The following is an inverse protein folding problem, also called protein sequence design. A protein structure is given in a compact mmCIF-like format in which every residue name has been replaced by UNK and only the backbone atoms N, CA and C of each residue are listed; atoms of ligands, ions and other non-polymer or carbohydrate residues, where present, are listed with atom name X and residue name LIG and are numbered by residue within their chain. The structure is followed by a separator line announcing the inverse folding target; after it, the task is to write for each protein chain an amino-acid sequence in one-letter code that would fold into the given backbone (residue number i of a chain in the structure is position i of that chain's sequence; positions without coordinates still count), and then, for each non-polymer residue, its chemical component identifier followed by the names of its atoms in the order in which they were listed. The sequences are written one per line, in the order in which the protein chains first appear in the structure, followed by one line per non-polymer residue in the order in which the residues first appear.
data_IF_288708459496
#
_entry.id   IF_288708459496
#
_cell.length_a   1.000
_cell.length_b   1.000
_cell.length_c   1.000
_cell.angle_alpha   90.00
_cell.angle_beta   90.00
_cell.angle_gamma   90.00
#
_symmetry.space_group_name_H-M   'P 1'
#
loop_
_entity.id
_entity.type
_entity.pdbx_description
1 polymer ?
#
# COMPACT_ATOMS: atom_id res chain seq x y z
N UNK A 1 -18.77 16.15 4.14
CA UNK A 1 -18.19 14.93 3.51
C UNK A 1 -16.73 14.90 4.05
N UNK A 2 -16.95 13.70 5.42
CA UNK A 2 -15.62 13.81 5.68
C UNK A 2 -14.75 12.11 4.93
N UNK A 3 -13.79 12.68 3.78
CA UNK A 3 -13.30 11.45 3.10
C UNK A 3 -12.20 11.35 4.62
N UNK A 4 -12.81 9.91 5.08
CA UNK A 4 -12.39 9.20 6.14
C UNK A 4 -11.17 8.15 5.03
N UNK A 5 -9.84 8.81 4.96
CA UNK A 5 -8.39 8.11 4.21
C UNK A 5 -7.99 7.07 5.57
N UNK A 6 -8.90 6.29 5.52
CA UNK A 6 -9.05 4.94 6.77
C UNK A 6 -7.88 4.69 6.05
N UNK A 7 -6.69 4.34 5.68
CA UNK A 7 -5.59 2.92 5.04
C UNK A 7 -5.24 2.90 3.97
N UNK A 8 -4.48 4.18 3.78
CA UNK A 8 -4.12 4.50 2.54
C UNK A 8 -2.10 4.24 2.99
N UNK A 9 -1.67 4.17 4.30
CA UNK A 9 -0.13 3.83 4.67
C UNK A 9 -0.04 2.61 4.30
N UNK A 10 -0.32 1.32 3.35
CA UNK A 10 -0.03 0.37 2.92
C UNK A 10 1.45 0.40 2.00
N UNK A 11 2.27 -0.25 2.94
CA UNK A 11 3.67 -0.73 1.71
C UNK A 11 4.25 0.01 1.10
N UNK A 12 5.28 0.92 2.01
CA UNK A 12 6.80 0.96 1.78
C UNK A 12 7.70 -0.51 1.24
N UNK A 13 7.23 -0.52 -0.37
CA UNK A 13 8.08 -1.84 -0.43
C UNK A 13 10.22 -1.40 0.09
N UNK A 14 10.17 -2.56 1.18
CA UNK A 14 11.21 -2.76 1.74
C UNK A 14 12.16 -3.92 0.58
N UNK A 15 12.64 -3.47 -0.27
CA UNK A 15 13.67 -4.45 -1.15
C UNK A 15 14.65 -4.56 0.14
N UNK A 16 14.79 -5.69 0.40
CA UNK A 16 16.03 -6.75 0.65
C UNK A 16 16.27 -7.98 0.08
N UNK A 17 17.47 -8.15 -0.49
CA UNK A 17 17.69 -9.27 -1.26
C UNK A 17 19.02 -10.07 -0.40
N UNK A 18 17.84 -11.78 -0.41
CA UNK A 18 18.74 -12.56 0.21
C UNK A 18 18.09 -13.86 -0.23
N UNK A 19 19.11 -14.50 -1.31
CA UNK A 19 19.99 -16.11 -0.47
C UNK A 19 18.90 -17.33 -0.66
N UNK A 20 18.77 -18.13 -1.63
CA UNK A 20 18.03 -19.12 -1.87
C UNK A 20 17.58 -19.96 -0.27
N UNK A 21 16.70 -20.97 -0.88
CA UNK A 21 16.37 -22.66 -0.51
C UNK A 21 15.08 -23.28 -0.75
N UNK A 22 15.49 -24.65 -1.13
CA UNK A 22 14.39 -24.86 -2.04
C UNK A 22 13.28 -25.37 -1.36
N UNK A 23 11.67 -25.29 -1.61
CA UNK A 23 10.75 -25.75 -1.76
C UNK A 23 9.57 -25.60 -2.81
N UNK A 24 9.03 -26.42 -3.39
CA UNK A 24 8.44 -26.63 -4.79
C UNK A 24 7.59 -25.25 -4.75
N UNK A 25 8.48 -24.68 -6.11
CA UNK A 25 8.04 -22.69 -6.65
C UNK A 25 6.53 -23.06 -6.83
N UNK A 26 6.35 -21.87 -5.77
CA UNK A 26 4.36 -21.77 -6.03
C UNK A 26 4.05 -21.21 -7.55
N UNK A 27 3.22 -21.66 -7.82
CA UNK A 27 2.69 -21.08 -9.31
C UNK A 27 2.09 -19.70 -9.07
N UNK A 28 2.79 -18.97 -10.29
CA UNK A 28 2.19 -17.59 -9.69
C UNK A 28 1.06 -16.93 -9.09
N UNK A 29 0.08 -17.69 -9.56
CA UNK A 29 -0.93 -17.78 -9.04
C UNK A 29 -1.28 -18.38 -7.60
N UNK A 30 -0.55 -19.07 -7.00
CA UNK A 30 -0.27 -19.58 -5.37
C UNK A 30 0.16 -18.41 -4.91
N UNK A 31 1.38 -18.12 -5.31
CA UNK A 31 1.84 -16.77 -4.53
C UNK A 31 1.33 -15.15 -4.71
N UNK A 32 0.72 -15.16 -5.82
CA UNK A 32 -0.44 -14.07 -5.20
C UNK A 32 -1.62 -14.25 -4.16
N UNK A 33 -1.95 -15.33 -4.37
CA UNK A 33 -3.34 -15.84 -3.47
C UNK A 33 -2.50 -15.70 -2.18
N UNK A 34 -1.27 -16.38 -1.48
CA UNK A 34 -0.54 -16.33 -0.52
C UNK A 34 -0.21 -15.15 0.11
N UNK A 35 -0.02 -13.88 -1.01
CA UNK A 35 0.53 -12.63 -0.61
C UNK A 35 -0.51 -11.76 0.05
N UNK A 36 -1.38 -11.86 -1.20
CA UNK A 36 -2.64 -11.43 -0.59
C UNK A 36 -3.61 -12.13 1.03
N UNK A 37 -3.28 -13.23 1.32
CA UNK A 37 -3.72 -13.20 2.74
C UNK A 37 -2.61 -12.99 4.03
N UNK A 38 -1.81 -12.96 3.35
CA UNK A 38 -0.54 -12.53 3.98
C UNK A 38 -0.41 -11.10 4.33
N UNK A 39 -0.89 -10.48 3.22
CA UNK A 39 -1.18 -8.62 3.33
C UNK A 39 -2.08 -8.60 4.43
N UNK A 40 -3.72 -9.21 4.12
CA UNK A 40 -5.07 -9.01 5.05
C UNK A 40 -4.88 -9.11 6.64
N UNK A 41 -3.52 -10.47 7.30
CA UNK A 41 -3.16 -10.87 8.15
C UNK A 41 -2.35 -9.68 9.12
N UNK A 42 -1.48 -9.24 7.64
CA UNK A 42 -0.59 -7.40 8.61
C UNK A 42 -1.21 -6.42 8.54
N UNK A 43 -2.75 -6.19 8.22
CA UNK A 43 -3.79 -5.06 8.21
C UNK A 43 -3.90 -5.51 9.17
N UNK A 44 -4.76 -6.56 9.91
CA UNK A 44 -5.28 -6.66 11.03
C UNK A 44 -4.21 -6.52 11.96
N UNK A 45 -3.12 -7.15 12.39
CA UNK A 45 -1.91 -6.88 13.26
C UNK A 45 -1.59 -4.99 13.25
N UNK A 46 -1.45 -4.35 12.25
CA UNK A 46 -1.54 -3.24 11.51
C UNK A 46 -2.66 -2.28 12.45
N UNK A 47 -4.19 -2.92 12.02
CA UNK A 47 -4.72 -1.54 12.66
C UNK A 47 -5.06 -2.37 14.86
N UNK A 48 -3.99 -3.23 15.11
CA UNK A 48 -4.75 -3.62 16.24
C UNK A 48 -3.38 -2.40 16.98
N UNK A 49 -2.21 -2.43 16.43
CA UNK A 49 -1.11 -1.80 16.62
C UNK A 49 -1.23 0.34 16.69
N UNK A 50 -1.77 0.26 15.35
CA UNK A 50 -2.73 1.50 15.29
C UNK A 50 -3.55 1.63 16.20
N UNK A 51 -4.26 0.84 16.70
CA UNK A 51 -5.04 1.51 17.92
C UNK A 51 -4.44 2.37 19.46
N UNK A 52 -3.29 1.93 19.40
CA UNK A 52 -2.62 3.41 20.15
C UNK A 52 -2.48 4.03 19.84
N UNK A 53 -3.14 5.33 20.69
CA UNK A 53 -3.38 6.57 20.30
C UNK A 53 -1.62 7.43 19.89
N UNK A 54 -1.04 7.17 20.53
CA UNK A 54 0.58 7.71 20.54
C UNK A 54 0.70 7.07 18.97
N UNK A 55 0.47 5.90 18.54
CA UNK A 55 1.21 5.26 16.75
C UNK A 55 0.37 6.17 16.00
N UNK A 56 -1.32 6.29 16.13
CA UNK A 56 -2.47 6.58 15.58
C UNK A 56 -1.98 8.31 15.23
N UNK A 57 -1.15 8.87 16.41
CA UNK A 57 -1.43 10.26 16.00
C UNK A 57 0.03 10.88 15.32
N UNK A 58 0.98 9.84 15.42
CA UNK A 58 2.07 9.53 14.60
C UNK A 58 1.89 9.78 13.12
N UNK A 59 1.33 8.29 13.17
CA UNK A 59 0.31 7.80 11.51
C UNK A 59 -0.07 9.16 10.59
N UNK A 60 -0.96 9.63 11.67
CA UNK A 60 -1.59 10.57 11.28
C UNK A 60 -0.99 11.62 10.64
N UNK A 61 -0.47 12.41 11.42
CA UNK A 61 1.00 13.55 11.20
C UNK A 61 1.44 13.10 10.13
N UNK A 62 2.58 11.76 10.17
CA UNK A 62 3.36 11.43 8.66
C UNK A 62 2.54 11.45 7.39
N UNK A 63 0.83 11.01 7.64
CA UNK A 63 0.21 11.15 6.29
C UNK A 63 -0.11 12.06 5.64
N UNK A 64 -0.29 13.25 6.49
CA UNK A 64 -0.80 14.60 6.53
C UNK A 64 0.30 15.28 5.90
N UNK A 65 1.49 14.96 6.56
CA UNK A 65 2.68 15.64 5.19
C UNK A 65 3.27 14.85 4.27
N UNK A 66 2.63 13.76 4.31
CA UNK A 66 3.12 13.05 3.33
C UNK A 66 2.34 13.47 2.13
N UNK A 67 0.94 13.81 2.26
CA UNK A 67 -0.29 13.89 0.93
C UNK A 67 0.22 15.24 1.17
N UNK A 68 0.42 16.72 2.24
CA UNK A 68 0.78 17.49 1.71
C UNK A 68 2.06 17.53 0.58
N UNK A 69 2.93 16.85 0.83
CA UNK A 69 4.18 16.83 -0.14
C UNK A 69 3.87 16.41 -1.64
N UNK A 70 3.29 15.47 -1.62
CA UNK A 70 2.51 14.83 -2.67
C UNK A 70 1.77 15.60 -3.57
N UNK A 71 0.34 16.55 -2.97
CA UNK A 71 -0.14 17.53 -3.42
C UNK A 71 0.67 19.09 -3.57
N UNK A 72 1.89 19.12 -3.25
CA UNK A 72 2.61 19.96 -3.75
C UNK A 72 3.43 19.23 -4.77
N UNK A 73 4.38 18.55 -5.30
CA UNK A 73 4.66 17.97 -6.07
C UNK A 73 3.79 17.46 -7.48
N UNK A 74 2.43 17.44 -7.13
CA UNK A 74 1.40 17.40 -8.06
C UNK A 74 0.53 17.21 -7.47
N UNK A 75 -0.31 18.86 -7.80
CA UNK A 75 -1.40 19.74 -7.25
C UNK A 75 -2.98 19.06 -7.86
N UNK A 76 -2.60 18.31 -9.23
CA UNK A 76 -3.99 17.50 -9.55
C UNK A 76 -4.15 15.98 -9.30
N UNK A 77 -3.26 15.72 -7.93
CA UNK A 77 -3.18 14.75 -7.54
C UNK A 77 -4.89 14.65 -6.97
N UNK A 78 -5.23 15.22 -6.17
CA UNK A 78 -6.48 15.73 -4.90
C UNK A 78 -7.59 14.92 -6.10
N UNK A 79 -7.89 15.82 -7.17
CA UNK A 79 -8.64 15.64 -7.96
C UNK A 79 -8.61 14.26 -8.88
N UNK A 80 -7.37 13.58 -8.84
CA UNK A 80 -7.05 12.58 -9.62
C UNK A 80 -7.79 11.27 -8.23
N UNK A 81 -7.34 11.17 -7.18
CA UNK A 81 -7.16 10.11 -6.24
C UNK A 81 -9.09 10.36 -5.94
N UNK A 82 -10.07 11.33 -5.90
CA UNK A 82 -11.31 11.50 -5.65
C UNK A 82 -12.03 11.10 -6.60
N UNK A 83 -11.74 10.82 -8.22
CA UNK A 83 -12.29 9.85 -8.82
C UNK A 83 -12.15 8.72 -9.29
N UNK A 84 -11.41 7.96 -8.07
CA UNK A 84 -10.56 6.31 -8.05
C UNK A 84 -12.11 5.69 -7.93
N UNK A 85 -12.79 6.20 -6.70
CA UNK A 85 -14.28 5.08 -6.45
C UNK A 85 -15.35 5.33 -7.52
N UNK A 86 -15.32 6.09 -8.07
CA UNK A 86 -16.40 6.80 -9.40
C UNK A 86 -15.72 5.77 -10.55
N UNK A 87 -14.63 5.60 -11.11
CA UNK A 87 -14.17 4.49 -11.72
C UNK A 87 -14.24 3.47 -11.22
N UNK A 88 -13.90 2.94 -10.12
CA UNK A 88 -14.04 1.39 -9.55
C UNK A 88 -15.68 0.83 -9.98
N UNK A 89 -16.44 2.12 -9.09
CA UNK A 89 -17.93 1.42 -9.64
C UNK A 89 -18.23 1.74 -11.12
N UNK A 90 -17.85 2.67 -11.76
CA UNK A 90 -18.24 2.13 -13.35
C UNK A 90 -17.32 0.99 -14.02
N UNK A 91 -16.62 0.50 -13.59
CA UNK A 91 -15.95 -0.76 -13.70
C UNK A 91 -16.42 -1.84 -13.41
N UNK A 92 -17.07 -1.94 -12.56
CA UNK A 92 -18.09 -3.53 -11.42
C UNK A 92 -18.89 -2.79 -12.29
N UNK A 93 -19.86 -2.06 -12.87
CA UNK A 93 -21.22 -2.35 -13.54
C UNK A 93 -20.60 -2.81 -14.91
N UNK A 94 -19.73 -2.08 -15.17
CA UNK A 94 -19.56 -2.59 -16.86
C UNK A 94 -19.35 -3.92 -16.73
N UNK A 95 -18.82 -4.57 -16.09
CA UNK A 95 -18.22 -5.62 -16.08
C UNK A 95 -19.65 -7.08 -15.86
N UNK A 96 -20.90 -6.29 -14.74
CA UNK A 96 -22.20 -7.03 -14.58
C UNK A 96 -22.80 -6.89 -16.07
N UNK A 97 -23.03 -5.63 -16.76
CA UNK A 97 -23.92 -5.55 -17.96
C UNK A 97 -22.53 -5.83 -18.94
N UNK A 98 -21.82 -6.28 -18.63
CA UNK A 98 -21.15 -7.25 -20.11
C UNK A 98 -20.59 -6.37 -21.19
N UNK A 99 -20.31 -4.46 -20.73
CA UNK A 99 -19.61 -3.81 -21.74
C UNK A 99 -18.08 -4.09 -21.60
N UNK A 100 -17.02 -5.01 -22.22
CA UNK A 100 -16.26 -4.50 -21.89
C UNK A 100 -15.07 -3.68 -22.09
N UNK A 101 -15.88 -2.67 -23.16
CA UNK A 101 -14.84 -1.84 -23.70
C UNK A 101 -15.33 -0.72 -22.42
N UNK A 102 -16.18 -0.62 -21.37
CA UNK A 102 -16.20 0.24 -20.74
C UNK A 102 -15.82 -0.03 -19.64
N UNK A 103 -15.35 -1.21 -18.87
CA UNK A 103 -14.93 -1.43 -18.44
C UNK A 103 -13.18 -1.65 -18.24
N UNK A 104 -12.64 -1.71 -19.62
CA UNK A 104 -11.17 -1.92 -19.88
C UNK A 104 -10.95 -0.16 -19.32
N UNK A 105 -11.84 0.68 -20.41
CA UNK A 105 -11.83 2.42 -19.93
C UNK A 105 -11.44 3.07 -18.51
N UNK A 106 -12.49 2.49 -17.92
CA UNK A 106 -12.19 2.67 -16.55
C UNK A 106 -11.22 2.11 -15.48
N UNK A 107 -10.75 0.79 -15.79
CA UNK A 107 -9.69 -0.11 -15.75
C UNK A 107 -7.98 0.94 -15.96
N UNK A 108 -7.96 1.12 -17.07
CA UNK A 108 -6.79 2.15 -17.69
C UNK A 108 -7.05 3.42 -17.25
N UNK A 109 -7.85 4.51 -16.68
CA UNK A 109 -8.03 5.37 -15.99
C UNK A 109 -7.83 4.70 -14.31
N UNK A 110 -7.94 3.78 -14.37
CA UNK A 110 -7.70 3.88 -12.83
C UNK A 110 -6.16 3.48 -12.69
N UNK A 111 -5.69 2.95 -13.33
CA UNK A 111 -4.25 2.51 -13.57
C UNK A 111 -2.92 4.03 -13.64
N UNK A 112 -3.76 4.92 -14.36
CA UNK A 112 -3.12 6.06 -14.75
C UNK A 112 -3.12 7.25 -13.16
N UNK A 113 -4.00 6.76 -12.76
CA UNK A 113 -4.09 7.47 -11.33
C UNK A 113 -3.33 6.87 -10.51
N UNK A 114 -3.36 5.88 -9.78
CA UNK A 114 -2.35 4.84 -9.35
C UNK A 114 -1.18 4.98 -9.74
N UNK A 115 -0.37 5.23 -10.75
CA UNK A 115 1.12 5.47 -11.20
C UNK A 115 1.26 6.90 -10.83
N UNK A 116 0.41 7.94 -10.96
CA UNK A 116 0.12 9.17 -10.85
C UNK A 116 0.55 9.63 -9.71
N UNK A 117 -0.51 8.38 -8.42
CA UNK A 117 -0.18 8.75 -6.92
C UNK A 117 1.34 8.47 -6.28
N UNK A 118 2.16 6.98 -7.18
CA UNK A 118 3.24 6.23 -6.85
C UNK A 118 4.23 7.47 -7.34
N UNK A 119 4.16 8.23 -8.39
CA UNK A 119 5.28 9.05 -8.51
C UNK A 119 5.46 10.63 -7.69
N UNK A 120 4.06 10.98 -7.46
CA UNK A 120 3.78 11.76 -6.61
C UNK A 120 4.59 11.35 -5.44
N UNK A 121 4.27 10.44 -4.48
CA UNK A 121 4.63 9.44 -3.34
C UNK A 121 6.21 9.66 -3.45
N UNK A 122 7.06 9.06 -4.39
CA UNK A 122 8.36 8.94 -4.55
C UNK A 122 8.67 10.39 -4.63
N UNK A 123 8.31 11.34 -5.22
CA UNK A 123 8.74 12.56 -5.32
C UNK A 123 8.79 13.13 -3.83
N UNK A 124 7.70 13.30 -3.56
CA UNK A 124 7.53 13.41 -1.55
C UNK A 124 8.48 13.03 -1.16
N UNK A 125 8.83 12.08 -1.36
CA UNK A 125 10.07 11.10 -0.24
C UNK A 125 11.27 10.75 -0.81
N UNK A 126 11.36 11.93 -1.55
CA UNK A 126 12.95 12.77 -2.33
C UNK A 126 13.44 13.97 -1.45
N UNK A 127 12.09 14.43 -0.34
CA UNK A 127 12.92 15.36 0.69
C UNK A 127 13.43 14.44 1.91
N UNK A 128 14.50 14.98 2.02
CA UNK A 128 15.36 13.70 3.36
C UNK A 128 14.96 13.60 4.70
N UNK A 129 14.17 15.02 5.09
CA UNK A 129 13.56 15.09 6.20
C UNK A 129 12.12 14.19 6.29
N UNK A 130 11.18 14.38 5.26
CA UNK A 130 10.30 13.56 5.23
C UNK A 130 10.39 12.19 5.16
N UNK A 131 11.34 11.35 4.33
CA UNK A 131 12.21 10.41 4.27
C UNK A 131 12.49 9.45 5.24
N UNK A 132 13.40 9.88 6.26
CA UNK A 132 13.85 9.62 7.64
C UNK A 132 13.10 9.61 8.48
N UNK A 133 12.06 10.34 8.47
CA UNK A 133 10.53 10.09 9.31
C UNK A 133 9.61 9.25 9.28
N UNK A 134 9.43 9.11 8.04
CA UNK A 134 8.67 7.70 7.22
C UNK A 134 9.58 6.37 7.94
N UNK A 135 10.80 6.34 7.30
CA UNK A 135 11.40 5.14 7.41
C UNK A 135 11.55 5.28 9.21
N UNK A 136 11.97 6.13 10.28
CA UNK A 136 11.51 5.71 11.63
C UNK A 136 10.23 5.13 11.59
N UNK A 137 8.95 6.39 11.37
CA UNK A 137 8.06 5.54 11.65
C UNK A 137 7.78 4.09 10.88
N UNK A 138 8.26 3.89 10.18
CA UNK A 138 8.07 2.66 9.28
C UNK A 138 8.61 1.07 10.38
N UNK A 139 9.97 1.57 11.11
CA UNK A 139 10.71 0.90 11.82
C UNK A 139 10.14 0.80 13.00
N UNK A 140 9.92 1.78 13.89
CA UNK A 140 8.68 1.68 15.15
C UNK A 140 7.61 0.82 14.90
N UNK A 141 6.77 0.98 13.38
CA UNK A 141 5.26 0.22 13.50
C UNK A 141 6.02 -1.30 13.10
N UNK A 142 6.99 -1.56 12.74
CA UNK A 142 7.28 -2.90 12.34
C UNK A 142 7.26 -3.69 13.85
N UNK A 143 8.04 -3.32 14.92
CA UNK A 143 8.77 -3.51 15.86
C UNK A 143 7.45 -3.72 16.39
N UNK A 144 6.67 -2.32 16.78
CA UNK A 144 5.27 -2.65 17.58
C UNK A 144 4.13 -4.13 16.83
N UNK A 145 4.44 -4.27 15.40
CA UNK A 145 3.86 -5.03 15.18
C UNK A 145 4.42 -6.53 15.89
N UNK A 146 5.48 -7.06 15.69
CA UNK A 146 6.12 -7.97 15.87
C UNK A 146 5.81 -8.23 17.86
N UNK A 147 5.40 -7.25 18.43
CA UNK A 147 5.65 -6.86 19.74
C UNK A 147 4.28 -7.68 20.21
N UNK A 148 3.46 -6.85 19.35
CA UNK A 148 1.88 -7.33 19.73
C UNK A 148 1.47 -9.15 18.63
N UNK A 149 2.07 -9.54 17.48
CA UNK A 149 1.88 -11.09 17.57
C UNK A 149 3.41 -11.48 16.83
N UNK A 150 4.04 -12.60 17.21
CA UNK A 150 5.24 -13.04 17.20
C UNK A 150 5.18 -13.75 15.75
N UNK A 151 3.85 -14.12 15.09
CA UNK A 151 3.86 -14.50 13.77
C UNK A 151 4.31 -13.07 12.62
N UNK A 152 4.10 -11.80 13.37
CA UNK A 152 4.23 -10.82 12.12
C UNK A 152 6.12 -10.77 11.66
N UNK A 153 6.59 -11.19 12.32
CA UNK A 153 7.99 -11.34 11.58
C UNK A 153 8.43 -12.36 10.74
N UNK A 154 7.59 -13.60 10.79
CA UNK A 154 7.42 -14.49 9.40
C UNK A 154 6.51 -14.18 8.59
N UNK A 155 4.89 -13.91 8.90
CA UNK A 155 4.55 -13.21 7.48
C UNK A 155 5.31 -11.80 6.99
N UNK A 156 6.02 -10.93 7.59
CA UNK A 156 6.61 -10.13 6.73
C UNK A 156 8.30 -10.48 6.04
N UNK A 157 8.69 -11.44 6.38
CA UNK A 157 9.60 -11.94 5.89
C UNK A 157 8.76 -12.60 4.35
N UNK A 158 7.68 -13.34 4.83
CA UNK A 158 7.23 -14.27 4.04
C UNK A 158 6.37 -13.06 2.81
N UNK A 159 5.73 -12.33 3.05
CA UNK A 159 5.40 -11.41 2.25
C UNK A 159 6.81 -10.64 1.18
N UNK A 160 7.73 -10.84 1.97
CA UNK A 160 8.88 -9.85 0.99
C UNK A 160 9.49 -10.96 0.19
N UNK A 161 9.52 -12.04 0.59
CA UNK A 161 9.89 -13.39 -0.70
C UNK A 161 9.02 -12.98 -2.00
N UNK A 162 7.80 -13.07 -1.72
CA UNK A 162 6.78 -13.15 -2.14
C UNK A 162 6.72 -12.27 -3.63
N UNK A 163 6.81 -11.27 -2.71
CA UNK A 163 6.86 -9.75 -3.95
C UNK A 163 8.34 -10.05 -4.90
N UNK A 164 9.69 -10.03 -3.99
CA UNK A 164 10.52 -10.68 -5.02
C UNK A 164 9.82 -11.75 -6.14
N UNK A 165 9.43 -12.64 -5.37
CA UNK A 165 8.99 -13.25 -6.72
C UNK A 165 7.94 -12.98 -7.62
N UNK A 166 7.22 -12.10 -7.32
CA UNK A 166 6.00 -11.49 -8.01
C UNK A 166 6.03 -10.56 -8.91
N UNK A 167 7.49 -9.78 -8.48
CA UNK A 167 7.94 -8.43 -9.12
C UNK A 167 8.40 -8.59 -10.64
N UNK A 168 8.30 -7.71 -11.57
CA UNK A 168 8.19 -8.10 -13.27
C UNK A 168 9.26 -8.16 -13.55
#
# INVERSE_FOLDING_TARGET
MKVEVRGFLMLVALAFTAGCANAQAPTVEGARAEAARIEAALVEIEARVLADPELSRMNQALGDELLAAMLHADPGLGAAVGRLELLRDRRSRAIQDGDAAAAADAARRIERIERRYLRAQEAALRDPPLAERAARFNALLRRRMVQADQAAEDLLRRYAELQALLAP
#
